data_IF_878571771878
#
_entry.id   IF_878571771878
#
_cell.length_a   1.000
_cell.length_b   1.000
_cell.length_c   1.000
_cell.angle_alpha   90.00
_cell.angle_beta   90.00
_cell.angle_gamma   90.00
#
_symmetry.space_group_name_H-M   'P 1'
#
loop_
_entity.id
_entity.type
_entity.pdbx_description
1 polymer ?
#
# COMPACT_ATOMS: atom_id res chain seq x y z
N UNK A 1 16.45 -21.47 22.50
CA UNK A 1 15.16 -21.05 22.00
C UNK A 1 14.88 -21.68 20.68
N UNK A 2 13.55 -22.12 20.37
CA UNK A 2 13.07 -22.49 19.28
C UNK A 2 13.23 -21.68 17.71
N UNK A 3 13.61 -20.42 18.15
CA UNK A 3 13.31 -19.05 17.17
C UNK A 3 13.90 -19.63 16.09
N UNK A 4 14.83 -20.47 15.94
CA UNK A 4 15.23 -20.96 14.44
C UNK A 4 14.12 -22.57 13.60
N UNK A 5 13.30 -22.75 14.29
CA UNK A 5 12.12 -23.30 14.12
C UNK A 5 10.65 -22.85 13.10
N UNK A 6 10.89 -21.56 14.03
CA UNK A 6 9.73 -20.20 13.65
C UNK A 6 10.13 -20.09 12.31
N UNK A 7 8.48 -20.09 11.51
CA UNK A 7 8.64 -19.29 10.12
C UNK A 7 8.72 -18.08 10.28
N UNK A 8 9.48 -17.84 9.45
CA UNK A 8 9.58 -16.09 9.04
C UNK A 8 8.80 -15.20 9.01
N UNK A 9 8.29 -13.99 9.13
CA UNK A 9 7.06 -13.53 9.13
C UNK A 9 7.80 -12.16 8.03
N UNK A 10 7.11 -11.99 7.11
CA UNK A 10 7.43 -11.20 6.18
C UNK A 10 5.88 -10.05 6.31
N UNK A 11 6.69 -9.07 6.02
CA UNK A 11 5.57 -8.16 5.73
C UNK A 11 5.68 -7.53 4.38
N UNK A 12 4.59 -7.45 3.65
CA UNK A 12 4.56 -6.92 2.14
C UNK A 12 3.40 -6.07 1.94
N UNK A 13 3.94 -5.27 1.10
CA UNK A 13 3.03 -4.02 0.62
C UNK A 13 1.72 -4.55 -0.33
N UNK A 14 0.37 -3.98 0.54
CA UNK A 14 -0.89 -4.73 -0.36
C UNK A 14 -1.41 -3.49 -1.18
N UNK A 15 -0.75 -2.27 -1.85
CA UNK A 15 -1.18 -1.15 -1.95
C UNK A 15 -2.12 -1.86 -2.77
N UNK A 16 -1.79 -2.35 -3.93
CA UNK A 16 -2.95 -2.70 -5.13
C UNK A 16 -4.62 -2.69 -4.30
N UNK A 17 -4.64 -3.89 -3.33
CA UNK A 17 -5.75 -3.84 -2.14
C UNK A 17 -5.68 -3.02 -1.89
N UNK A 18 -5.67 -1.78 -1.62
CA UNK A 18 -5.86 -1.16 -0.26
C UNK A 18 -6.51 -0.20 -1.71
N UNK A 19 -5.71 0.35 -2.64
CA UNK A 19 -6.55 1.35 -4.12
C UNK A 19 -8.17 0.67 -4.06
N UNK A 20 -8.09 -0.81 -4.69
CA UNK A 20 -9.07 -1.08 -4.84
C UNK A 20 -10.39 -0.70 -3.69
N UNK A 21 -9.73 -1.71 -2.70
CA UNK A 21 -10.78 -1.24 -1.56
C UNK A 21 -11.17 -0.08 -1.30
N UNK A 22 -11.04 1.05 -1.47
CA UNK A 22 -11.07 2.57 -1.88
C UNK A 22 -11.56 2.89 -2.68
N UNK A 23 -11.70 2.26 -3.89
CA UNK A 23 -12.20 2.56 -5.21
C UNK A 23 -13.77 2.08 -5.03
N UNK A 24 -13.84 0.84 -4.60
CA UNK A 24 -15.16 -0.11 -4.47
C UNK A 24 -16.00 0.76 -3.53
N UNK A 25 -15.18 1.77 -2.26
CA UNK A 25 -16.07 2.76 -1.39
C UNK A 25 -16.44 3.63 -2.13
N UNK A 26 -15.79 3.83 -3.11
CA UNK A 26 -15.56 5.36 -3.63
C UNK A 26 -17.05 5.63 -5.06
N UNK A 27 -16.84 3.86 -5.45
CA UNK A 27 -18.60 4.21 -6.43
C UNK A 27 -19.03 3.69 -5.23
N UNK A 28 -19.62 3.45 -4.27
CA UNK A 28 -20.56 3.43 -3.78
C UNK A 28 -20.97 4.58 -3.21
N UNK A 29 -20.29 6.07 -3.11
CA UNK A 29 -20.69 7.38 -2.89
C UNK A 29 -20.48 7.44 -3.98
N UNK A 30 -20.80 7.51 -5.41
CA UNK A 30 -20.51 8.35 -6.42
C UNK A 30 -19.25 9.21 -6.89
N UNK A 31 -18.20 8.69 -5.75
CA UNK A 31 -16.93 9.44 -6.24
C UNK A 31 -16.23 8.77 -6.75
N UNK A 32 -15.34 9.24 -8.11
CA UNK A 32 -14.10 9.20 -8.63
C UNK A 32 -13.33 8.37 -7.78
N UNK A 33 -12.85 6.90 -8.75
CA UNK A 33 -12.35 6.19 -8.71
C UNK A 33 -10.69 7.15 -8.67
N UNK A 34 -10.06 6.43 -7.63
CA UNK A 34 -8.07 6.95 -7.24
C UNK A 34 -7.65 5.96 -8.64
N UNK A 35 -6.81 6.84 -9.31
CA UNK A 35 -5.82 6.63 -10.53
C UNK A 35 -4.21 6.21 -9.98
N UNK A 36 -3.74 5.87 -10.41
CA UNK A 36 -2.15 5.77 -9.59
C UNK A 36 -1.70 7.26 -10.30
N UNK A 37 -1.70 7.85 -11.12
CA UNK A 37 -1.41 9.06 -11.05
C UNK A 37 -1.86 10.37 -9.84
N UNK A 38 -3.22 10.07 -9.76
CA UNK A 38 -3.80 10.75 -8.89
C UNK A 38 -3.47 10.42 -7.51
N UNK A 39 -3.15 9.32 -7.07
CA UNK A 39 -2.41 9.32 -6.01
C UNK A 39 -0.69 9.70 -6.31
N UNK A 40 0.18 9.24 -7.15
CA UNK A 40 1.40 9.81 -7.31
C UNK A 40 1.25 11.45 -6.78
N UNK A 41 0.52 12.35 -7.67
CA UNK A 41 0.33 13.41 -7.35
C UNK A 41 0.01 14.23 -5.78
N UNK A 42 -1.14 12.93 -5.53
CA UNK A 42 -0.97 13.36 -3.56
C UNK A 42 -0.60 13.60 -2.75
N UNK A 43 0.38 12.33 -2.70
CA UNK A 43 1.39 12.11 -1.72
C UNK A 43 2.66 12.35 -2.52
N UNK A 44 2.90 13.29 -3.55
CA UNK A 44 4.11 14.13 -4.00
C UNK A 44 5.25 13.30 -4.02
N UNK A 45 5.17 11.87 -4.53
CA UNK A 45 5.89 10.93 -5.22
C UNK A 45 5.98 10.72 -6.74
N UNK A 46 6.94 10.01 -7.55
CA UNK A 46 6.84 9.69 -8.59
C UNK A 46 5.62 8.50 -8.88
N UNK A 47 5.27 8.95 -10.30
CA UNK A 47 4.02 7.81 -10.44
C UNK A 47 5.23 6.62 -10.60
N UNK A 48 5.67 6.48 -11.14
CA UNK A 48 6.71 4.91 -11.12
C UNK A 48 6.55 4.36 -10.12
N UNK A 49 6.92 5.29 -8.91
CA UNK A 49 7.37 5.00 -7.17
C UNK A 49 6.18 4.10 -6.85
N UNK A 50 4.97 4.75 -6.97
CA UNK A 50 3.04 4.13 -6.88
C UNK A 50 3.54 3.10 -7.51
N UNK A 51 3.24 2.88 -8.50
CA UNK A 51 3.37 1.79 -9.56
C UNK A 51 4.33 0.70 -9.23
N UNK A 52 4.97 0.70 -8.51
CA UNK A 52 6.07 -0.01 -7.78
C UNK A 52 5.84 -0.70 -6.73
N UNK A 53 5.49 0.17 -6.12
CA UNK A 53 4.74 -0.41 -4.78
C UNK A 53 3.29 -1.06 -4.84
N UNK A 54 2.19 -0.85 -6.34
CA UNK A 54 1.24 -1.25 -6.04
C UNK A 54 1.31 -2.98 -6.72
N UNK A 55 3.18 -2.31 -7.81
CA UNK A 55 3.34 -4.30 -8.14
C UNK A 55 3.75 -5.32 -6.75
N UNK A 56 4.03 -4.40 -5.95
CA UNK A 56 4.41 -5.06 -4.62
C UNK A 56 6.27 -5.98 -5.03
N UNK A 57 6.96 -4.56 -5.89
CA UNK A 57 8.51 -4.92 -6.42
C UNK A 57 8.74 -4.33 -5.01
N UNK A 58 10.17 -5.65 -4.58
CA UNK A 58 10.61 -5.75 -3.55
C UNK A 58 12.00 -4.58 -3.71
N UNK A 59 12.30 -3.81 -4.59
CA UNK A 59 13.29 -2.48 -4.46
C UNK A 59 12.54 -1.18 -3.95
N UNK A 60 10.91 -1.11 -4.30
CA UNK A 60 10.21 -0.07 -4.25
C UNK A 60 9.68 -0.49 -2.72
N UNK A 61 10.00 -1.77 -1.98
CA UNK A 61 9.45 -1.71 -0.24
C UNK A 61 9.99 -0.98 0.27
N UNK A 62 11.48 -0.74 -0.16
CA UNK A 62 12.07 -0.51 0.89
C UNK A 62 11.86 1.31 0.99
N UNK A 63 11.61 1.94 -0.64
CA UNK A 63 11.21 3.26 -0.24
C UNK A 63 9.77 3.81 0.33
N UNK A 64 9.27 2.78 0.85
CA UNK A 64 8.23 2.71 2.12
C UNK A 64 8.07 3.22 3.32
N UNK A 65 8.28 4.38 3.41
CA UNK A 65 8.84 4.90 4.48
C UNK A 65 7.72 5.69 5.35
N UNK A 66 7.83 5.37 6.74
CA UNK A 66 6.47 6.00 8.13
C UNK A 66 5.56 7.30 7.12
N UNK A 67 6.30 8.14 6.71
CA UNK A 67 6.00 9.41 5.98
C UNK A 67 5.17 9.15 4.66
N UNK A 68 5.47 8.35 4.21
CA UNK A 68 4.66 7.87 2.87
C UNK A 68 3.98 7.03 3.09
N UNK A 69 3.77 5.89 3.84
CA UNK A 69 2.68 5.14 4.41
C UNK A 69 1.65 6.09 5.19
N UNK A 70 1.95 7.10 5.44
CA UNK A 70 0.94 7.87 6.15
C UNK A 70 0.16 8.98 5.39
N UNK A 71 1.52 9.43 4.12
CA UNK A 71 0.03 9.96 3.15
C UNK A 71 -0.59 9.09 2.24
N UNK A 72 -0.35 7.56 2.34
CA UNK A 72 -1.05 6.90 1.36
C UNK A 72 -2.51 6.28 2.30
N UNK A 73 -2.12 6.30 3.62
CA UNK A 73 -3.54 5.80 3.85
C UNK A 73 -4.29 6.93 4.50
N UNK A 74 -3.52 8.19 4.63
CA UNK A 74 -4.64 9.27 4.33
C UNK A 74 -5.29 9.51 3.59
N UNK A 75 -4.39 9.69 1.93
CA UNK A 75 -5.33 9.48 0.16
C UNK A 75 -6.13 8.66 0.63
N UNK A 76 -6.33 7.16 0.77
CA UNK A 76 -7.46 5.93 0.26
C UNK A 76 -8.38 5.84 1.80
N UNK A 77 -8.05 6.65 2.71
CA UNK A 77 -8.92 6.88 3.57
C UNK A 77 -9.05 5.14 4.22
N UNK A 78 -7.55 4.80 4.67
CA UNK A 78 -7.67 3.59 5.21
C UNK A 78 -6.94 3.04 6.40
N UNK A 79 -7.13 1.96 7.01
CA UNK A 79 -6.02 2.04 7.70
C UNK A 79 -4.77 1.19 7.40
N UNK A 80 -3.72 1.22 8.53
CA UNK A 80 -2.62 0.41 7.78
C UNK A 80 -2.57 -1.11 7.51
N UNK A 81 -3.63 -2.01 8.16
CA UNK A 81 -3.73 -3.01 7.57
C UNK A 81 -4.33 -3.52 6.17
N UNK A 82 -4.93 -2.64 5.86
CA UNK A 82 -4.69 -2.55 3.75
C UNK A 82 -3.89 -2.18 3.39
N UNK A 83 -2.74 -1.77 3.65
CA UNK A 83 -1.89 -1.33 3.25
C UNK A 83 -0.66 -2.13 3.42
N UNK A 84 -0.76 -2.53 4.70
CA UNK A 84 0.43 -3.72 4.45
C UNK A 84 -0.55 -5.37 5.11
N UNK A 85 0.60 -6.29 4.84
CA UNK A 85 -0.31 -7.48 5.62
C UNK A 85 1.13 -8.02 5.76
N UNK A 86 1.61 -9.19 7.14
CA UNK A 86 2.37 -10.17 7.43
C UNK A 86 2.06 -11.42 7.00
N UNK A 87 2.80 -11.76 6.49
CA UNK A 87 2.60 -13.27 5.62
C UNK A 87 3.78 -14.06 6.57
N UNK A 88 3.54 -15.63 6.86
CA UNK A 88 4.44 -16.04 7.24
C UNK A 88 4.90 -17.41 5.92
N UNK A 89 6.42 -17.16 5.89
CA UNK A 89 7.28 -17.58 5.19
C UNK A 89 7.99 -18.72 4.75
#
# INVERSE_FOLDING_TARGET
MGYGALMAKQVRITLAKAIAKANLRRAGTGDKAITMNALAVITDVAATTITRLARNDQKAASALSLDLASKLVTALDCGIEDLLEVVEG
#
